data_IF_484072141696
#
_entry.id   IF_484072141696
#
_cell.length_a   1.000
_cell.length_b   1.000
_cell.length_c   1.000
_cell.angle_alpha   90.00
_cell.angle_beta   90.00
_cell.angle_gamma   90.00
#
_symmetry.space_group_name_H-M   'P 1'
#
loop_
_entity.id
_entity.type
_entity.pdbx_description
1 polymer ?
#
# COMPACT_ATOMS: atom_id res chain seq x y z
N UNK A 1 37.12 23.03 19.23
CA UNK A 1 35.85 22.31 20.00
C UNK A 1 34.69 22.77 19.16
N UNK A 2 34.60 24.20 18.98
CA UNK A 2 33.29 24.12 19.03
C UNK A 2 32.60 23.17 17.19
N UNK A 3 33.92 23.35 16.67
CA UNK A 3 33.01 22.74 14.67
C UNK A 3 33.02 21.44 15.48
N UNK A 4 34.20 20.92 16.45
CA UNK A 4 33.43 19.17 16.46
C UNK A 4 32.54 19.19 17.28
N UNK A 5 31.90 19.63 18.06
CA UNK A 5 30.83 19.80 18.96
C UNK A 5 29.59 20.05 17.56
N UNK A 6 29.80 20.95 17.01
CA UNK A 6 28.38 21.18 16.02
C UNK A 6 28.37 19.70 15.02
N UNK A 7 29.50 19.67 14.62
CA UNK A 7 29.26 18.84 13.16
C UNK A 7 29.14 17.30 14.06
N UNK A 8 28.99 16.42 15.21
CA UNK A 8 28.80 15.90 16.19
C UNK A 8 26.82 15.72 16.54
N UNK A 9 26.59 17.11 16.50
CA UNK A 9 25.38 17.36 16.93
C UNK A 9 24.32 17.02 15.59
N UNK A 10 25.07 17.81 14.58
CA UNK A 10 24.55 17.06 13.32
C UNK A 10 24.45 15.70 12.42
N UNK A 11 25.81 15.07 12.99
CA UNK A 11 25.21 13.68 12.54
C UNK A 11 24.27 12.82 13.73
N UNK A 12 24.44 13.22 15.12
CA UNK A 12 23.23 12.55 15.59
C UNK A 12 21.99 13.08 15.23
N UNK A 13 21.61 14.36 15.16
CA UNK A 13 20.09 14.42 15.02
C UNK A 13 20.03 13.79 13.42
N UNK A 14 20.84 13.53 12.34
CA UNK A 14 20.84 13.25 10.97
C UNK A 14 20.12 11.55 11.44
N UNK A 15 20.97 10.79 11.85
CA UNK A 15 20.56 9.51 12.49
C UNK A 15 19.36 9.46 13.06
N UNK A 16 19.01 10.27 13.96
CA UNK A 16 17.52 10.12 14.75
C UNK A 16 16.59 10.78 13.67
N UNK A 17 16.73 11.14 13.08
CA UNK A 17 15.69 11.69 12.05
C UNK A 17 15.53 10.67 10.90
N UNK A 18 16.34 9.58 10.52
CA UNK A 18 16.32 8.69 9.66
C UNK A 18 15.62 7.93 10.26
N UNK A 19 15.92 7.10 11.60
CA UNK A 19 14.93 6.65 12.31
C UNK A 19 13.64 6.57 12.34
N UNK A 20 13.36 7.92 12.52
CA UNK A 20 12.21 8.58 12.69
C UNK A 20 11.18 8.61 11.70
N UNK A 21 11.76 8.60 10.35
CA UNK A 21 11.10 8.55 8.77
C UNK A 21 10.90 6.98 8.64
N UNK A 22 11.66 6.06 8.67
CA UNK A 22 11.45 4.65 8.89
C UNK A 22 10.26 4.14 9.76
N UNK A 23 10.15 4.71 11.27
CA UNK A 23 9.14 4.52 11.67
C UNK A 23 7.63 5.13 11.65
N UNK A 24 7.87 6.75 10.67
CA UNK A 24 6.56 7.57 10.27
C UNK A 24 6.27 6.42 9.18
N UNK A 25 6.87 5.09 8.60
CA UNK A 25 6.22 4.70 7.30
C UNK A 25 5.75 3.42 7.60
N UNK A 26 5.44 3.19 9.35
CA UNK A 26 4.99 1.71 9.10
C UNK A 26 3.57 1.72 9.18
N UNK A 27 2.62 0.47 8.63
CA UNK A 27 1.30 1.15 8.71
C UNK A 27 0.50 0.68 10.18
N UNK A 28 -0.71 1.29 10.41
CA UNK A 28 -1.28 1.08 11.25
C UNK A 28 -2.22 0.44 10.80
N UNK A 29 -2.46 -0.76 11.58
CA UNK A 29 -3.17 -1.77 10.78
C UNK A 29 -4.44 -1.85 11.61
N UNK A 30 -5.00 -1.44 13.00
CA UNK A 30 -5.98 -1.57 13.82
C UNK A 30 -7.29 -0.65 13.22
N UNK A 31 -7.02 0.63 12.27
CA UNK A 31 -7.66 1.37 12.18
C UNK A 31 -7.54 1.44 10.52
N UNK A 32 -7.05 0.38 9.86
CA UNK A 32 -7.76 0.39 8.28
C UNK A 32 -9.29 1.18 7.80
N UNK A 33 -9.11 1.27 6.59
CA UNK A 33 -10.71 1.37 5.69
C UNK A 33 -10.57 1.11 4.76
N UNK A 34 -11.63 -0.05 4.93
CA UNK A 34 -12.25 -0.60 3.44
C UNK A 34 -12.05 -0.23 2.46
N UNK A 35 -12.27 -0.59 1.11
CA UNK A 35 -12.08 0.15 0.06
C UNK A 35 -12.79 -1.27 -0.83
N UNK A 36 -13.97 -0.30 -1.03
CA UNK A 36 -14.83 -1.37 -2.01
C UNK A 36 -14.53 -1.59 -3.25
N UNK A 37 -14.56 -2.93 -3.37
CA UNK A 37 -14.15 -3.50 -5.04
C UNK A 37 -15.39 -3.51 -6.00
N UNK A 38 -15.19 -2.43 -6.55
CA UNK A 38 -16.62 -2.00 -7.66
C UNK A 38 -16.68 -2.35 -9.04
N UNK A 39 -15.75 -3.31 -9.42
CA UNK A 39 -15.32 -3.49 -11.05
C UNK A 39 -14.25 -5.31 -10.75
N UNK A 40 -15.18 -6.29 -11.20
CA UNK A 40 -14.06 -7.75 -11.43
C UNK A 40 -13.59 -7.35 -13.17
N UNK A 41 -13.82 -6.72 -13.73
CA UNK A 41 -13.42 -6.74 -14.88
C UNK A 41 -12.41 -5.18 -15.34
N UNK A 42 -12.69 -4.36 -14.80
CA UNK A 42 -11.79 -3.08 -15.47
C UNK A 42 -11.04 -2.90 -14.03
N UNK A 43 -9.95 -1.78 -14.35
CA UNK A 43 -9.14 -1.16 -13.04
C UNK A 43 -10.59 0.20 -12.49
N UNK A 44 -10.42 0.23 -10.98
CA UNK A 44 -10.92 1.29 -10.35
C UNK A 44 -10.08 2.03 -9.42
N UNK A 45 -10.63 3.17 -9.34
CA UNK A 45 -9.45 4.02 -8.46
C UNK A 45 -9.76 4.31 -6.97
N UNK A 46 -9.09 4.73 -6.39
CA UNK A 46 -8.75 5.33 -5.11
C UNK A 46 -7.80 6.59 -4.74
N UNK A 47 -8.62 7.29 -4.08
CA UNK A 47 -7.07 8.52 -3.77
C UNK A 47 -7.00 8.09 -2.32
N UNK A 48 -5.84 8.63 -2.29
CA UNK A 48 -5.05 8.15 -0.76
C UNK A 48 -5.24 9.15 0.28
N UNK A 49 -6.12 9.08 1.35
CA UNK A 49 -6.30 10.21 1.99
C UNK A 49 -5.18 10.41 2.61
N UNK A 50 -3.88 9.73 3.35
CA UNK A 50 -2.90 9.88 4.16
C UNK A 50 -1.66 9.49 3.29
N UNK A 51 -0.65 9.27 3.74
CA UNK A 51 0.07 8.87 3.37
C UNK A 51 0.07 6.91 4.31
N UNK A 52 0.34 6.08 3.57
CA UNK A 52 0.02 4.87 3.82
C UNK A 52 0.26 4.03 2.78
N UNK A 53 -0.58 2.55 3.64
CA UNK A 53 -0.17 1.35 2.54
C UNK A 53 -1.33 0.95 1.94
N UNK A 54 -1.98 0.77 0.65
CA UNK A 54 -2.54 0.21 -0.12
C UNK A 54 -2.45 -1.65 0.00
N UNK A 55 -3.64 -2.09 0.57
CA UNK A 55 -3.31 -3.54 -0.11
C UNK A 55 -4.64 -4.40 -0.42
N UNK A 56 -4.50 -5.35 -1.28
CA UNK A 56 -5.39 -6.14 -1.99
C UNK A 56 -5.37 -7.51 -1.96
N UNK A 57 -6.18 -8.10 -1.68
CA UNK A 57 -6.22 -9.94 -1.60
C UNK A 57 -7.38 -10.15 -2.23
N UNK A 58 -6.54 -11.89 -2.62
CA UNK A 58 -8.22 -12.43 -3.04
C UNK A 58 -7.94 -13.96 -2.13
N UNK A 59 -9.28 -14.49 -2.10
CA UNK A 59 -9.21 -15.63 -1.41
C UNK A 59 -10.40 -16.89 -2.36
N UNK A 60 -10.07 -16.71 -3.70
CA UNK A 60 -11.16 -17.65 -4.40
C UNK A 60 -9.84 -17.94 -5.69
N UNK A 61 -10.61 -19.42 -6.17
CA UNK A 61 -9.53 -20.00 -7.14
C UNK A 61 -10.73 -19.49 -8.41
N UNK A 62 -11.20 -18.84 -8.29
CA UNK A 62 -11.85 -17.66 -9.70
C UNK A 62 -11.09 -16.57 -10.13
N UNK A 63 -10.46 -15.60 -9.08
CA UNK A 63 -9.71 -14.87 -9.65
C UNK A 63 -8.41 -15.22 -10.68
N UNK A 64 -8.25 -14.48 -11.58
CA UNK A 64 -7.24 -14.60 -12.58
C UNK A 64 -5.94 -13.62 -12.70
N UNK A 65 -6.51 -12.44 -11.58
CA UNK A 65 -5.65 -11.26 -11.84
C UNK A 65 -5.70 -10.40 -10.78
N UNK A 66 -4.43 -9.77 -9.63
CA UNK A 66 -4.69 -8.58 -9.21
C UNK A 66 -3.73 -7.73 -9.13
N UNK A 67 -3.95 -6.44 -9.19
CA UNK A 67 -2.78 -5.74 -9.82
C UNK A 67 -2.88 -4.01 -8.88
N UNK A 68 -1.90 -3.67 -8.35
CA UNK A 68 -2.00 -2.04 -8.32
C UNK A 68 -1.23 -1.38 -8.91
N UNK A 69 -1.64 0.07 -9.56
CA UNK A 69 -0.57 0.92 -10.41
C UNK A 69 -1.01 2.31 -9.63
N UNK A 70 -0.05 3.07 -9.56
CA UNK A 70 0.28 4.34 -8.53
C UNK A 70 0.40 5.21 -9.70
N UNK A 71 -0.28 6.09 -9.79
CA UNK A 71 -0.13 7.29 -10.85
C UNK A 71 0.28 6.64 -11.75
N UNK A 72 -0.68 5.94 -12.62
CA UNK A 72 -0.73 4.74 -13.59
C UNK A 72 0.45 4.03 -14.19
N UNK A 73 1.92 4.12 -12.81
CA UNK A 73 2.60 2.95 -12.90
C UNK A 73 2.55 1.77 -12.43
N UNK A 74 2.43 0.52 -12.97
CA UNK A 74 2.94 -0.55 -12.14
C UNK A 74 3.20 -1.01 -11.08
N UNK A 75 2.98 -1.32 -9.47
CA UNK A 75 4.16 -1.40 -8.45
C UNK A 75 3.79 -2.73 -8.02
N UNK A 76 2.49 -3.49 -8.26
CA UNK A 76 2.05 -4.56 -7.81
C UNK A 76 1.78 -5.24 -8.96
N UNK A 77 1.92 -6.81 -9.10
CA UNK A 77 1.06 -7.53 -10.20
C UNK A 77 1.24 -8.95 -9.56
N UNK A 78 0.02 -9.68 -9.43
CA UNK A 78 -0.10 -11.34 -9.02
C UNK A 78 -1.55 -11.51 -10.31
N UNK A 79 -0.92 -12.30 -11.53
CA UNK A 79 -1.39 -13.03 -12.78
C UNK A 79 -1.19 -14.55 -13.33
N UNK A 80 -2.14 -15.08 -13.85
CA UNK A 80 -2.13 -16.61 -14.04
C UNK A 80 -2.83 -17.15 -12.93
N UNK A 81 -3.55 -16.70 -12.22
CA UNK A 81 -3.50 -17.31 -10.86
C UNK A 81 -4.43 -18.36 -11.23
N UNK A 82 -5.17 -18.65 -11.87
CA UNK A 82 -6.18 -19.55 -12.56
C UNK A 82 -6.19 -20.63 -12.09
N UNK A 83 -7.19 -21.08 -10.97
CA UNK A 83 -7.68 -22.28 -10.48
C UNK A 83 -7.04 -22.67 -9.38
N UNK A 84 -5.53 -22.38 -9.20
CA UNK A 84 -4.16 -22.94 -8.37
C UNK A 84 -3.84 -22.36 -7.07
N UNK A 85 -4.60 -21.12 -6.87
CA UNK A 85 -4.32 -20.20 -5.81
C UNK A 85 -5.85 -20.17 -5.00
N UNK A 86 -5.67 -20.28 -4.12
CA UNK A 86 -6.21 -20.55 -2.86
C UNK A 86 -6.61 -18.72 -1.75
N UNK A 87 -5.48 -18.50 -2.34
CA UNK A 87 -5.33 -17.10 -2.03
C UNK A 87 -3.79 -15.94 -2.20
N UNK A 88 -4.02 -14.93 -2.57
CA UNK A 88 -2.82 -14.02 -3.17
C UNK A 88 -3.18 -12.26 -2.57
N UNK A 89 -2.11 -11.96 -2.01
CA UNK A 89 -2.08 -10.56 -1.64
C UNK A 89 -0.88 -9.69 -2.25
N UNK A 90 -1.00 -8.79 -2.25
CA UNK A 90 -0.36 -7.46 -2.79
C UNK A 90 -0.58 -6.11 -1.52
N UNK A 91 0.70 -5.57 -1.35
CA UNK A 91 0.83 -4.34 -1.03
C UNK A 91 2.01 -3.35 -1.66
N UNK A 92 1.08 -2.02 -1.29
CA UNK A 92 1.84 -0.62 -1.79
C UNK A 92 1.95 0.22 -0.91
N UNK A 93 3.19 1.18 -0.86
CA UNK A 93 3.78 2.16 0.00
C UNK A 93 2.75 3.71 -0.84
N UNK A 94 2.20 4.03 -0.53
CA UNK A 94 1.84 5.80 -1.13
C UNK A 94 1.52 6.76 -0.77
N UNK A 95 1.74 8.09 -1.36
CA UNK A 95 1.79 9.50 -0.81
C UNK A 95 0.18 9.64 -0.32
N UNK A 96 -0.17 10.37 0.57
CA UNK A 96 -1.17 11.06 0.44
C UNK A 96 -1.45 12.06 -1.02
N UNK A 97 -2.77 12.01 -1.66
CA UNK A 97 -3.50 12.50 -2.57
C UNK A 97 -3.22 11.76 -4.08
N UNK A 98 -1.89 10.87 -3.79
CA UNK A 98 -2.10 9.52 -4.91
C UNK A 98 -3.32 8.71 -5.39
N UNK A 99 -3.20 8.76 -6.87
CA UNK A 99 -4.25 7.90 -7.27
C UNK A 99 -4.33 6.62 -7.67
N UNK A 100 -4.37 5.86 -6.56
CA UNK A 100 -4.13 4.28 -6.50
C UNK A 100 -5.97 3.49 -7.72
N UNK A 101 -4.54 2.74 -8.93
CA UNK A 101 -5.35 1.51 -9.34
C UNK A 101 -5.53 0.40 -9.37
N UNK A 102 -6.86 -0.14 -8.57
CA UNK A 102 -6.89 -1.63 -8.60
C UNK A 102 -7.40 -2.55 -9.73
N UNK A 103 -6.69 -3.61 -10.08
CA UNK A 103 -7.35 -4.27 -10.64
C UNK A 103 -7.67 -5.54 -10.15
N UNK A 104 -8.74 -6.08 -9.96
CA UNK A 104 -9.54 -7.35 -9.32
C UNK A 104 -9.93 -7.87 -10.64
N UNK A 105 -9.38 -9.20 -11.46
CA UNK A 105 -10.24 -9.95 -12.26
C UNK A 105 -10.37 -11.16 -12.07
N UNK A 106 -11.53 -11.22 -12.52
CA UNK A 106 -12.53 -12.31 -11.99
C UNK A 106 -13.74 -12.52 -10.20
N UNK A 107 -13.77 -14.20 -10.81
CA UNK A 107 -14.49 -14.19 -9.68
C UNK A 107 -15.94 -12.95 -9.20
N UNK A 108 -16.24 -12.95 -7.67
CA UNK A 108 -17.04 -12.03 -7.17
C UNK A 108 -16.72 -10.80 -6.93
N UNK A 109 -17.18 -9.66 -6.61
CA UNK A 109 -16.55 -8.52 -5.44
C UNK A 109 -16.41 -8.82 -4.24
N UNK A 110 -16.89 -10.00 -3.92
CA UNK A 110 -17.06 -10.27 -2.53
C UNK A 110 -15.83 -11.08 -2.26
N UNK A 111 -14.83 -11.62 -3.83
CA UNK A 111 -14.08 -12.26 -3.46
C UNK A 111 -12.76 -12.06 -3.06
N UNK A 112 -12.87 -10.36 -3.14
CA UNK A 112 -11.69 -9.69 -2.98
C UNK A 112 -11.69 -8.99 -1.29
N UNK A 113 -10.73 -8.41 -1.09
CA UNK A 113 -10.63 -7.76 0.06
C UNK A 113 -9.70 -6.63 0.34
N UNK A 114 -9.83 -5.22 0.08
CA UNK A 114 -9.14 -3.95 -0.26
C UNK A 114 -8.91 -3.18 1.15
N UNK A 115 -8.01 -2.83 1.17
CA UNK A 115 -7.65 -2.18 2.36
C UNK A 115 -6.99 -0.86 2.26
N UNK A 116 -6.75 0.11 3.07
CA UNK A 116 -6.01 1.25 3.14
C UNK A 116 -5.39 1.57 4.97
N UNK A 117 -4.25 1.43 5.15
CA UNK A 117 -4.00 1.56 6.34
C UNK A 117 -2.94 3.00 6.36
N UNK A 118 -3.32 3.74 7.27
CA UNK A 118 -2.63 5.25 7.19
C UNK A 118 -0.89 4.70 7.94
N UNK A 119 0.09 5.10 7.49
CA UNK A 119 1.08 5.04 8.07
C UNK A 119 1.43 6.16 9.52
N UNK A 120 1.91 5.97 10.69
CA UNK A 120 2.23 6.21 11.39
C UNK A 120 2.15 7.75 11.67
N UNK A 121 3.45 8.64 10.48
CA UNK A 121 3.30 10.04 10.83
C UNK A 121 2.14 10.60 10.30
N UNK A 122 0.79 9.76 10.21
CA UNK A 122 -0.26 10.44 9.84
C UNK A 122 -1.35 10.25 10.80
N UNK A 123 -0.98 9.43 11.69
CA UNK A 123 -2.10 8.89 12.72
C UNK A 123 -2.49 10.42 13.70
#
# INVERSE_FOLDING_TARGET
MLKSLIQLFAEKFLQSKKSWVSEQCAPIVRNGTNIPCTSTTDFFSYVAPSNGWATSRCNSSTVSALEIQVDNGQMALASVLNGNTTGCGLCCYVKKGTTIKFLCRGGNTSDYSLWFYKASSDA
#
